data_IF_490186628178
#
_entry.id   IF_490186628178
#
_cell.length_a   1.000
_cell.length_b   1.000
_cell.length_c   1.000
_cell.angle_alpha   90.00
_cell.angle_beta   90.00
_cell.angle_gamma   90.00
#
_symmetry.space_group_name_H-M   'P 1'
#
loop_
_entity.id
_entity.type
_entity.pdbx_description
1 polymer ?
#
# COMPACT_ATOMS: atom_id res chain seq x y z
N UNK A 1 -5.37 11.42 1.36
CA UNK A 1 -5.03 11.96 -0.18
C UNK A 1 -5.59 13.15 0.17
N UNK A 2 -3.95 14.29 -0.48
CA UNK A 2 -3.94 15.41 -0.45
C UNK A 2 -4.61 16.09 -1.78
N UNK A 3 -5.64 17.00 -1.28
CA UNK A 3 -5.68 18.13 -2.81
C UNK A 3 -4.44 18.33 -3.51
N UNK A 4 -4.72 18.36 -4.98
CA UNK A 4 -3.71 18.63 -6.00
C UNK A 4 -2.63 20.06 -5.63
N UNK A 5 -3.36 20.71 -4.86
CA UNK A 5 -2.32 21.97 -4.31
C UNK A 5 -1.30 21.46 -3.44
N UNK A 6 -1.53 20.20 -3.39
CA UNK A 6 -0.28 19.48 -2.74
C UNK A 6 0.17 18.63 -3.07
N UNK A 7 1.21 18.45 -4.29
CA UNK A 7 1.81 17.76 -5.29
C UNK A 7 3.20 16.49 -4.60
N UNK A 8 3.51 16.61 -3.41
CA UNK A 8 4.74 15.47 -2.69
C UNK A 8 4.08 14.22 -2.80
N UNK A 9 2.62 14.20 -2.73
CA UNK A 9 2.33 12.77 -2.40
C UNK A 9 1.17 12.56 -3.87
N UNK A 10 0.26 11.37 -3.99
CA UNK A 10 -0.36 11.13 -5.00
C UNK A 10 -1.78 11.49 -4.32
N UNK A 11 -2.48 12.80 -5.03
CA UNK A 11 -3.78 13.06 -4.94
C UNK A 11 -5.15 12.63 -5.49
N UNK A 12 -6.29 13.04 -5.13
CA UNK A 12 -7.38 12.34 -5.13
C UNK A 12 -7.63 12.45 -6.65
N UNK A 13 -7.17 13.85 -7.04
CA UNK A 13 -7.48 14.30 -8.96
C UNK A 13 -7.25 13.20 -9.21
N UNK A 14 -5.51 12.20 -9.13
CA UNK A 14 -4.90 11.89 -10.25
C UNK A 14 -5.35 10.28 -9.49
N UNK A 15 -5.84 10.11 -8.44
CA UNK A 15 -6.11 8.21 -8.00
C UNK A 15 -7.57 8.26 -8.58
N UNK A 16 -8.73 9.55 -9.01
CA UNK A 16 -9.88 9.41 -9.51
C UNK A 16 -9.83 9.90 -10.81
N UNK A 17 -8.70 10.19 -11.22
CA UNK A 17 -9.18 10.86 -13.06
C UNK A 17 -10.46 11.66 -12.72
N UNK A 18 -10.01 12.88 -12.33
CA UNK A 18 -11.61 13.48 -12.12
C UNK A 18 -11.15 14.84 -11.40
N UNK A 19 -11.70 16.15 -11.34
CA UNK A 19 -11.84 17.18 -10.91
C UNK A 19 -12.71 17.56 -9.86
N UNK A 20 -13.92 16.98 -10.25
CA UNK A 20 -15.70 17.25 -9.50
C UNK A 20 -15.19 15.86 -8.10
N UNK A 21 -15.24 16.62 -6.94
CA UNK A 21 -15.42 15.84 -5.71
C UNK A 21 -16.94 14.43 -5.80
N UNK A 22 -17.71 15.20 -6.30
CA UNK A 22 -18.90 14.27 -6.33
C UNK A 22 -19.52 13.08 -6.97
N UNK A 23 -17.98 13.46 -8.67
CA UNK A 23 -17.45 12.21 -9.89
C UNK A 23 -16.37 11.33 -8.48
N UNK A 24 -15.76 11.71 -8.08
CA UNK A 24 -14.72 11.56 -6.93
C UNK A 24 -15.65 10.20 -5.83
N UNK A 25 -16.27 10.67 -5.45
CA UNK A 25 -17.08 9.75 -4.34
C UNK A 25 -17.99 8.98 -4.85
N UNK A 26 -18.44 9.06 -5.88
CA UNK A 26 -19.35 7.83 -6.61
C UNK A 26 -18.47 7.13 -6.83
N UNK A 27 -17.47 7.39 -7.65
CA UNK A 27 -16.00 6.07 -8.45
C UNK A 27 -15.29 5.78 -7.10
N UNK A 28 -15.23 6.26 -5.71
CA UNK A 28 -15.04 5.71 -4.27
C UNK A 28 -15.70 4.76 -3.92
N UNK A 29 -17.14 4.85 -3.67
CA UNK A 29 -18.24 4.40 -3.71
C UNK A 29 -18.83 2.76 -4.72
N UNK A 30 -18.57 3.06 -5.56
CA UNK A 30 -18.29 2.04 -6.56
C UNK A 30 -17.35 0.66 -6.36
N UNK A 31 -15.98 1.25 -6.06
CA UNK A 31 -15.21 0.31 -5.33
C UNK A 31 -15.13 0.21 -4.10
N UNK A 32 -16.18 0.75 -3.62
CA UNK A 32 -16.10 -0.08 -2.16
C UNK A 32 -15.62 0.87 -1.21
N UNK A 33 -15.45 1.89 -1.38
CA UNK A 33 -14.52 2.67 -0.26
C UNK A 33 -15.50 3.42 0.64
N UNK A 34 -15.17 3.72 2.05
CA UNK A 34 -15.72 5.10 2.68
C UNK A 34 -15.09 5.66 2.77
N UNK A 35 -15.70 7.26 3.05
CA UNK A 35 -15.01 8.23 2.68
C UNK A 35 -15.39 9.34 3.43
N UNK A 36 -14.49 10.30 4.00
CA UNK A 36 -14.54 11.69 4.48
C UNK A 36 -13.73 12.93 3.86
N UNK A 37 -14.42 14.05 3.96
CA UNK A 37 -13.29 15.23 3.36
C UNK A 37 -12.79 15.93 4.46
N UNK A 38 -11.31 15.98 5.04
CA UNK A 38 -11.26 16.87 5.69
C UNK A 38 -11.02 18.66 5.67
N UNK A 39 -11.23 19.74 6.26
CA UNK A 39 -11.34 21.03 6.52
C UNK A 39 -10.63 21.80 5.32
N UNK A 40 -9.33 21.09 4.87
CA UNK A 40 -8.10 21.04 3.97
C UNK A 40 -8.39 20.78 2.50
N UNK A 41 -9.91 20.10 2.35
CA UNK A 41 -9.85 19.11 1.12
C UNK A 41 -9.54 18.35 0.94
N UNK A 42 -8.56 17.52 1.74
CA UNK A 42 -8.15 16.10 1.35
C UNK A 42 -9.02 14.95 1.87
N UNK A 43 -9.40 14.21 1.19
CA UNK A 43 -10.11 12.93 0.80
C UNK A 43 -8.97 11.70 1.61
N UNK A 44 -10.28 11.35 2.73
CA UNK A 44 -9.80 10.13 3.33
C UNK A 44 -10.73 9.23 2.77
N UNK A 45 -9.84 8.07 2.66
CA UNK A 45 -10.52 6.51 1.93
C UNK A 45 -10.14 5.40 3.04
N UNK A 46 -11.21 4.44 3.15
CA UNK A 46 -10.78 3.66 4.31
C UNK A 46 -12.13 2.39 3.22
N UNK A 47 -11.43 1.05 3.90
CA UNK A 47 -12.05 0.10 3.46
C UNK A 47 -12.41 -1.15 3.95
N UNK A 48 -12.97 -2.07 4.45
CA UNK A 48 -12.71 -3.77 5.18
C UNK A 48 -11.97 -4.55 4.05
N UNK A 49 -11.28 -5.24 4.39
CA UNK A 49 -10.98 -6.05 3.16
C UNK A 49 -10.47 -7.62 3.98
N UNK A 50 -10.67 -8.72 3.38
CA UNK A 50 -10.24 -10.10 3.46
C UNK A 50 -8.49 -10.32 3.69
N UNK A 51 -8.23 -10.87 4.81
CA UNK A 51 -6.45 -10.69 5.14
C UNK A 51 -6.43 -11.71 3.80
N UNK A 52 -7.13 -13.14 3.87
CA UNK A 52 -6.55 -13.74 2.91
C UNK A 52 -7.64 -14.02 1.70
N UNK A 53 -7.17 -14.41 0.96
CA UNK A 53 -7.69 -14.77 -0.85
C UNK A 53 -7.46 -16.14 -0.57
N UNK A 54 -8.60 -17.10 -1.89
CA UNK A 54 -8.06 -18.11 -2.23
C UNK A 54 -7.51 -18.01 -3.82
N UNK A 55 -6.60 -18.45 -4.15
CA UNK A 55 -6.18 -18.51 -5.37
C UNK A 55 -7.43 -19.22 -6.62
N UNK A 56 -7.32 -18.62 -7.74
CA UNK A 56 -8.29 -18.93 -8.32
C UNK A 56 -8.27 -20.38 -9.23
N UNK A 57 -6.58 -20.78 -9.46
CA UNK A 57 -6.28 -21.87 -9.93
C UNK A 57 -6.32 -23.06 -9.05
N UNK A 58 -5.30 -22.67 -7.85
CA UNK A 58 -4.81 -23.77 -6.82
C UNK A 58 -5.68 -24.13 -5.79
N UNK A 59 -6.77 -22.66 -5.46
CA UNK A 59 -7.60 -23.53 -4.49
C UNK A 59 -6.96 -22.54 -2.86
N UNK A 60 -5.44 -22.50 -2.72
CA UNK A 60 -4.95 -22.36 -1.80
C UNK A 60 -5.18 -20.69 -0.78
N UNK A 61 -5.27 -20.86 0.15
CA UNK A 61 -5.15 -19.77 0.88
C UNK A 61 -3.71 -18.49 0.83
N UNK A 62 -4.25 -17.67 0.52
CA UNK A 62 -2.85 -17.12 -0.06
C UNK A 62 -2.83 -15.44 1.03
N UNK A 63 -1.78 -14.75 1.27
CA UNK A 63 -1.95 -13.62 2.02
C UNK A 63 -1.48 -12.71 0.62
N UNK A 64 -2.56 -11.84 0.61
CA UNK A 64 -3.21 -10.87 -0.74
C UNK A 64 -3.66 -9.76 0.43
N UNK A 65 -2.50 -8.63 0.76
CA UNK A 65 -2.54 -7.25 1.59
C UNK A 65 -1.17 -6.52 1.31
N UNK A 66 -1.38 -5.21 1.90
CA UNK A 66 0.04 -4.65 1.91
C UNK A 66 -0.30 -4.07 3.53
N UNK A 67 -0.37 -5.05 4.24
CA UNK A 67 -0.26 -4.33 5.89
C UNK A 67 0.75 -3.49 6.27
N UNK A 68 2.39 -4.26 5.53
CA UNK A 68 3.95 -4.10 6.47
C UNK A 68 3.93 -2.92 5.65
N UNK A 69 3.16 -2.13 4.25
CA UNK A 69 3.64 -1.15 4.24
C UNK A 69 2.26 0.21 4.29
N UNK A 70 1.17 -0.27 4.38
CA UNK A 70 0.37 0.70 4.72
C UNK A 70 0.17 0.51 5.89
N UNK A 71 0.61 0.33 7.01
CA UNK A 71 0.65 0.97 8.45
C UNK A 71 1.85 1.86 9.04
N UNK A 72 0.77 2.95 9.45
CA UNK A 72 1.58 4.24 9.65
C UNK A 72 2.81 3.96 10.34
N UNK A 73 3.45 3.19 11.25
CA UNK A 73 4.69 2.77 11.67
C UNK A 73 6.18 2.46 9.70
N UNK A 74 5.41 2.43 9.07
CA UNK A 74 6.11 2.04 8.04
C UNK A 74 6.70 3.56 7.61
N UNK A 75 6.01 4.19 7.47
CA UNK A 75 5.59 5.93 7.39
C UNK A 75 6.68 6.57 8.66
N UNK A 76 6.47 6.27 9.77
CA UNK A 76 7.55 6.76 10.81
C UNK A 76 8.73 6.41 11.55
N UNK A 77 9.19 5.34 10.27
CA UNK A 77 10.10 4.71 10.29
C UNK A 77 11.19 4.89 8.53
N UNK A 78 10.30 6.26 8.26
CA UNK A 78 11.19 6.44 7.16
C UNK A 78 12.11 7.59 7.98
N UNK A 79 13.32 8.31 6.83
CA UNK A 79 13.62 9.33 7.04
C UNK A 79 13.45 10.71 6.93
N UNK A 80 12.18 11.09 6.27
CA UNK A 80 11.55 12.10 6.28
C UNK A 80 10.51 12.42 7.36
N UNK A 81 10.41 11.48 8.44
CA UNK A 81 9.12 11.24 8.78
C UNK A 81 9.82 11.39 10.51
N UNK A 82 11.15 10.27 10.76
CA UNK A 82 11.61 9.94 12.08
C UNK A 82 11.99 11.74 12.76
N UNK A 83 11.77 11.79 13.72
CA UNK A 83 11.34 12.29 15.11
C UNK A 83 10.56 13.40 14.92
N UNK A 84 9.38 13.63 13.82
CA UNK A 84 7.77 14.15 13.77
C UNK A 84 7.06 13.07 14.22
N UNK A 85 6.24 13.70 15.07
CA UNK A 85 5.30 13.48 16.15
C UNK A 85 3.48 13.52 15.32
N UNK A 86 3.28 12.47 14.38
CA UNK A 86 2.74 12.42 13.09
C UNK A 86 1.77 11.78 13.48
N UNK A 87 0.14 11.95 14.24
CA UNK A 87 -0.86 10.73 14.36
C UNK A 87 -0.88 9.60 13.50
N UNK A 88 -0.89 8.74 13.89
CA UNK A 88 -1.52 7.48 12.86
C UNK A 88 -2.17 7.80 11.51
N UNK A 89 -3.68 8.12 12.06
CA UNK A 89 -4.60 8.82 10.90
C UNK A 89 -4.01 9.72 10.06
N UNK A 90 -2.85 10.65 10.16
CA UNK A 90 -2.29 11.64 9.73
C UNK A 90 -1.44 10.98 8.29
N UNK A 91 -0.81 9.68 9.34
CA UNK A 91 0.21 9.25 7.95
C UNK A 91 -0.38 9.09 6.53
N UNK A 92 0.34 8.57 5.72
CA UNK A 92 -0.13 8.55 4.23
C UNK A 92 -1.03 7.40 3.77
N UNK A 93 -0.75 6.44 4.55
CA UNK A 93 -1.49 5.27 5.27
C UNK A 93 -1.68 4.57 6.70
N UNK A 94 -2.83 4.24 7.24
CA UNK A 94 -2.59 3.21 8.58
C UNK A 94 -3.91 2.25 8.32
N UNK A 95 -3.97 1.09 8.93
CA UNK A 95 -4.36 -0.40 9.08
C UNK A 95 -4.73 -0.75 10.61
N UNK A 96 -6.16 -0.74 10.25
CA UNK A 96 -5.95 -1.40 11.84
C UNK A 96 -6.96 -2.43 11.42
N UNK A 97 -7.69 -3.48 12.84
CA UNK A 97 -8.55 -4.27 12.34
C UNK A 97 -9.60 -3.89 11.79
N UNK A 98 -10.26 -4.59 11.25
CA UNK A 98 -11.67 -4.73 10.61
C UNK A 98 -12.83 -4.16 11.47
N UNK A 99 -12.32 -4.00 12.69
CA UNK A 99 -13.54 -3.26 14.17
C UNK A 99 -12.90 -1.63 13.99
N UNK A 100 -12.05 -1.66 13.68
CA UNK A 100 -10.99 -0.27 13.53
C UNK A 100 -10.18 -0.26 14.64
N UNK A 101 -9.92 -1.27 15.57
CA UNK A 101 -9.13 -1.47 16.78
C UNK A 101 -8.01 -1.35 16.22
N UNK A 102 -6.60 -0.36 16.91
CA UNK A 102 -5.02 -0.78 16.65
C UNK A 102 -4.91 -2.08 16.68
N UNK A 103 -3.63 -1.99 15.60
CA UNK A 103 -2.84 -3.66 15.64
C UNK A 103 -1.87 -3.71 16.41
N UNK A 104 -1.60 -4.79 17.41
CA UNK A 104 -0.53 -4.79 18.48
C UNK A 104 0.48 -4.67 17.42
N UNK A 105 1.94 -3.67 17.97
CA UNK A 105 2.86 -3.51 17.67
C UNK A 105 4.06 -4.90 17.12
N UNK A 106 3.47 -5.82 18.20
CA UNK A 106 4.19 -7.06 17.93
C UNK A 106 3.74 -7.53 16.93
N UNK A 107 2.35 -8.05 16.64
CA UNK A 107 1.61 -8.59 15.54
C UNK A 107 2.29 -7.69 14.05
N UNK A 108 2.74 -6.81 13.96
CA UNK A 108 3.09 -5.90 12.59
C UNK A 108 4.49 -6.18 12.95
N UNK A 109 5.08 -6.32 13.44
CA UNK A 109 6.95 -7.20 13.58
C UNK A 109 6.83 -8.36 13.13
N UNK A 110 6.09 -9.32 13.50
CA UNK A 110 6.06 -10.62 13.27
C UNK A 110 5.64 -11.14 12.10
N UNK A 111 4.28 -10.10 11.44
CA UNK A 111 4.61 -10.09 9.95
C UNK A 111 5.83 -9.73 9.35
N UNK A 112 5.91 -8.30 9.19
CA UNK A 112 7.45 -8.41 8.72
C UNK A 112 8.28 -9.23 9.31
N UNK A 113 8.59 -9.85 10.13
CA UNK A 113 9.66 -10.94 10.08
C UNK A 113 9.41 -11.80 9.44
N UNK A 114 8.23 -12.30 9.40
CA UNK A 114 8.22 -13.39 8.11
C UNK A 114 8.07 -13.18 6.67
N UNK A 115 7.73 -11.96 6.33
CA UNK A 115 7.99 -11.79 5.21
C UNK A 115 9.54 -11.87 5.07
N UNK A 116 10.48 -11.42 5.66
CA UNK A 116 11.84 -11.53 5.90
C UNK A 116 12.20 -12.56 5.54
N UNK A 117 11.57 -13.50 6.09
CA UNK A 117 11.94 -14.87 6.44
C UNK A 117 11.71 -15.80 5.23
N UNK A 118 10.63 -15.23 4.53
CA UNK A 118 9.93 -16.09 3.11
C UNK A 118 10.89 -15.37 2.00
N UNK A 119 11.67 -13.95 2.45
CA UNK A 119 11.79 -13.34 1.08
C UNK A 119 13.11 -14.22 0.21
N UNK A 120 12.94 -13.96 -1.10
CA UNK A 120 14.59 -14.44 -1.72
C UNK A 120 14.78 -13.51 -1.98
N UNK A 121 16.44 -12.93 -2.00
CA UNK A 121 17.08 -12.58 -2.79
C UNK A 121 17.73 -12.50 -3.71
N UNK A 122 17.87 -11.91 -4.86
CA UNK A 122 18.89 -11.90 -5.93
C UNK A 122 19.36 -10.71 -6.74
N UNK A 123 20.76 -10.99 -7.10
CA UNK A 123 21.47 -9.87 -7.49
C UNK A 123 20.98 -9.91 -9.42
N UNK A 124 20.12 -9.21 -9.82
CA UNK A 124 19.86 -8.87 -11.56
C UNK A 124 21.07 -8.65 -12.20
N UNK A 125 20.75 -9.49 -13.44
CA UNK A 125 21.94 -9.28 -14.49
C UNK A 125 21.54 -8.87 -15.65
N UNK A 126 21.79 -7.87 -16.24
CA UNK A 126 21.54 -7.85 -17.74
C UNK A 126 20.49 -8.85 -18.59
N UNK A 127 19.11 -9.08 -18.89
CA UNK A 127 18.55 -9.56 -19.75
C UNK A 127 18.06 -10.82 -19.13
N UNK A 128 18.24 -10.86 -17.92
CA UNK A 128 17.26 -11.53 -16.81
C UNK A 128 16.00 -10.99 -17.04
N UNK A 129 14.81 -12.22 -16.69
CA UNK A 129 13.48 -12.24 -17.06
C UNK A 129 13.22 -13.30 -15.14
N UNK A 130 12.05 -11.97 -14.53
CA UNK A 130 11.70 -12.64 -13.70
C UNK A 130 10.09 -12.48 -14.13
N UNK A 131 9.54 -13.93 -13.95
CA UNK A 131 7.93 -14.15 -14.17
C UNK A 131 7.65 -14.22 -12.79
N UNK A 132 6.54 -13.66 -12.42
CA UNK A 132 5.95 -14.44 -10.65
C UNK A 132 4.38 -14.31 -10.70
N UNK A 133 3.62 -14.96 -10.09
CA UNK A 133 2.18 -14.77 -10.04
C UNK A 133 1.67 -14.11 -9.27
N UNK A 134 1.53 -12.94 -9.42
CA UNK A 134 0.94 -11.84 -8.35
C UNK A 134 0.62 -11.91 -7.35
N UNK A 135 -0.58 -13.14 -7.50
CA UNK A 135 -1.39 -13.68 -6.44
C UNK A 135 -0.64 -14.32 -5.05
N UNK A 136 0.43 -14.93 -5.65
CA UNK A 136 1.04 -16.23 -5.08
C UNK A 136 1.98 -15.20 -4.23
N UNK A 137 2.89 -14.18 -4.77
CA UNK A 137 3.96 -13.62 -4.88
C UNK A 137 4.29 -12.02 -4.48
N UNK A 138 4.70 -11.68 -3.20
CA UNK A 138 4.85 -10.45 -2.99
C UNK A 138 6.18 -10.15 -3.56
N UNK A 139 6.42 -8.90 -3.92
CA UNK A 139 7.89 -8.78 -4.48
C UNK A 139 8.37 -7.06 -4.31
N UNK A 140 9.47 -6.77 -3.98
CA UNK A 140 10.22 -5.42 -3.88
C UNK A 140 11.73 -5.30 -3.95
N UNK A 141 12.07 -4.40 -3.14
CA UNK A 141 13.32 -3.94 -3.59
C UNK A 141 14.52 -3.06 -2.43
N UNK A 142 15.22 -4.05 -2.54
CA UNK A 142 16.42 -3.23 -1.19
C UNK A 142 16.84 -1.77 -2.11
N UNK A 143 17.67 -0.65 -1.26
CA UNK A 143 17.92 -0.09 -1.93
C UNK A 143 19.13 -0.33 -2.82
N UNK A 144 19.54 0.85 -3.96
CA UNK A 144 20.12 0.56 -4.81
C UNK A 144 20.88 2.08 -5.44
N UNK A 145 22.12 1.73 -5.29
CA UNK A 145 22.93 3.04 -6.27
C UNK A 145 22.79 2.75 -7.32
N UNK A 146 23.53 3.99 -8.35
CA UNK A 146 24.02 3.93 -9.65
C UNK A 146 23.11 3.88 -10.26
N UNK A 147 22.84 3.72 -11.92
CA UNK A 147 21.82 3.56 -13.02
C UNK A 147 21.74 2.07 -13.32
N UNK A 148 20.38 1.87 -13.16
CA UNK A 148 19.27 0.57 -12.86
C UNK A 148 17.78 0.76 -14.01
N UNK A 149 18.07 0.22 -14.69
CA UNK A 149 16.70 0.28 -16.05
C UNK A 149 16.38 -1.22 -15.84
N UNK A 150 14.96 -1.19 -14.72
CA UNK A 150 14.24 -2.37 -15.00
C UNK A 150 12.98 -2.62 -15.68
N UNK A 151 12.36 -3.21 -16.62
CA UNK A 151 10.84 -3.19 -17.77
C UNK A 151 9.94 -4.30 -16.73
N UNK A 152 9.14 -3.85 -16.71
CA UNK A 152 7.82 -4.34 -16.05
C UNK A 152 6.72 -4.86 -17.17
N UNK A 153 5.81 -5.56 -17.35
CA UNK A 153 4.98 -5.71 -18.05
C UNK A 153 4.04 -6.64 -17.15
N UNK A 154 2.41 -6.38 -17.09
CA UNK A 154 1.23 -6.88 -16.19
C UNK A 154 0.33 -7.85 -17.40
N UNK A 155 0.30 -8.92 -17.26
CA UNK A 155 -0.55 -9.42 -17.63
C UNK A 155 -2.39 -8.98 -17.26
N UNK A 156 -3.54 -8.75 -18.27
CA UNK A 156 -4.53 -8.53 -18.09
C UNK A 156 -4.53 -9.58 -17.92
#
# INVERSE_FOLDING_TARGET
>A
MPDKSNDEYMNWQHLFSTEDKQEAERRAAEKGYHFTWSSSQDLYLWQNRPVFKRHPLTGSKIWFNQITAMHSSYYQAMPTFIGKDIPDDKCPCHTCYGDGSAIEPEVIQHIRATFWACAVGFQWRTGDLLALDNLAVQHGRIGYSGERKILAYLSC
#
